data_IF_327741987884
#
_entry.id   IF_327741987884
#
_cell.length_a   1.000
_cell.length_b   1.000
_cell.length_c   1.000
_cell.angle_alpha   90.00
_cell.angle_beta   90.00
_cell.angle_gamma   90.00
#
_symmetry.space_group_name_H-M   'P 1'
#
loop_
_entity.id
_entity.type
_entity.pdbx_description
1 polymer ?
#
# COMPACT_ATOMS: atom_id res chain seq x y z
N UNK A 1 -10.49 -80.29 -68.69
CA UNK A 1 -11.43 -79.31 -68.27
C UNK A 1 -10.54 -78.56 -67.15
N UNK A 2 -9.26 -78.39 -67.13
CA UNK A 2 -8.72 -77.59 -65.61
C UNK A 2 -7.75 -76.35 -66.18
N UNK A 3 -8.74 -75.28 -66.66
CA UNK A 3 -8.30 -73.85 -66.33
C UNK A 3 -7.67 -73.71 -65.37
N UNK A 4 -6.27 -73.42 -65.49
CA UNK A 4 -5.38 -71.77 -65.29
C UNK A 4 -5.57 -71.42 -64.16
N UNK A 5 -5.58 -72.53 -62.68
CA UNK A 5 -6.24 -72.10 -61.25
C UNK A 5 -4.27 -71.18 -60.69
N UNK A 6 -3.05 -71.02 -61.29
CA UNK A 6 -2.29 -70.51 -61.20
C UNK A 6 -2.13 -69.05 -61.61
N UNK A 7 -2.72 -68.84 -62.80
CA UNK A 7 -3.18 -67.01 -63.15
C UNK A 7 -3.97 -66.35 -62.40
N UNK A 8 -5.09 -66.74 -61.35
CA UNK A 8 -5.97 -66.25 -61.07
C UNK A 8 -4.84 -65.83 -59.59
N UNK A 9 -4.03 -66.37 -58.92
CA UNK A 9 -3.18 -66.11 -57.86
C UNK A 9 -2.14 -65.09 -58.19
N UNK A 10 -1.28 -65.06 -59.49
CA UNK A 10 -1.19 -64.34 -60.29
C UNK A 10 -1.06 -62.77 -60.16
N UNK A 11 -2.96 -62.91 -60.98
CA UNK A 11 -3.39 -61.76 -60.64
C UNK A 11 -3.72 -61.27 -59.22
N UNK A 12 -4.32 -61.53 -58.13
CA UNK A 12 -4.50 -61.46 -57.13
C UNK A 12 -3.28 -61.25 -56.29
N UNK A 13 -1.96 -61.07 -56.62
CA UNK A 13 -0.78 -61.19 -56.11
C UNK A 13 -0.14 -60.04 -56.61
N UNK A 14 -0.74 -59.69 -58.04
CA UNK A 14 -0.17 -58.22 -58.87
C UNK A 14 -0.99 -57.05 -58.24
N UNK A 15 -2.34 -57.23 -57.89
CA UNK A 15 -3.47 -56.46 -57.33
C UNK A 15 -2.83 -55.81 -56.04
N UNK A 16 -2.21 -56.84 -54.87
CA UNK A 16 -2.06 -56.48 -53.40
C UNK A 16 -0.32 -55.72 -53.91
N UNK A 17 -0.01 -55.94 -54.97
CA UNK A 17 1.48 -55.20 -54.74
C UNK A 17 1.40 -53.35 -55.41
N UNK A 18 0.19 -53.62 -55.94
CA UNK A 18 0.11 -51.98 -56.44
C UNK A 18 -0.47 -51.16 -55.82
N UNK A 19 -0.98 -51.18 -54.40
CA UNK A 19 -2.01 -50.66 -53.54
C UNK A 19 -0.72 -50.20 -52.50
N UNK A 20 0.49 -50.29 -52.55
CA UNK A 20 1.50 -50.15 -51.61
C UNK A 20 2.47 -49.40 -51.95
N UNK A 21 1.29 -47.95 -52.89
CA UNK A 21 2.02 -46.54 -52.71
C UNK A 21 2.50 -45.92 -51.22
N UNK A 22 3.48 -46.41 -50.50
CA UNK A 22 3.57 -45.85 -48.98
C UNK A 22 3.67 -44.17 -49.33
N UNK A 23 2.70 -43.62 -49.45
CA UNK A 23 2.80 -41.98 -48.49
C UNK A 23 2.72 -42.26 -47.11
N UNK A 24 4.11 -42.35 -46.69
CA UNK A 24 4.56 -41.72 -45.17
C UNK A 24 4.02 -40.62 -44.53
N UNK A 25 3.35 -40.83 -43.49
CA UNK A 25 2.52 -39.91 -43.11
C UNK A 25 3.79 -38.04 -43.02
N UNK A 26 2.86 -37.33 -43.76
CA UNK A 26 3.54 -35.69 -43.82
C UNK A 26 4.69 -35.46 -42.75
N UNK A 27 5.96 -35.40 -43.07
CA UNK A 27 6.75 -35.17 -42.18
C UNK A 27 6.42 -33.65 -41.54
N UNK A 28 5.88 -33.88 -40.57
CA UNK A 28 5.73 -32.61 -39.77
C UNK A 28 6.66 -31.79 -39.17
N UNK A 29 6.47 -30.87 -39.96
CA UNK A 29 7.55 -29.86 -40.15
C UNK A 29 7.80 -29.29 -38.58
N UNK A 30 9.20 -29.59 -37.67
CA UNK A 30 8.99 -29.17 -36.93
C UNK A 30 8.89 -27.64 -36.06
N UNK A 31 8.13 -27.12 -36.20
CA UNK A 31 7.75 -26.34 -36.08
C UNK A 31 8.99 -25.09 -34.73
N UNK A 32 9.49 -24.88 -35.55
CA UNK A 32 11.13 -23.75 -34.43
C UNK A 32 10.85 -23.70 -33.42
N UNK A 33 10.71 -24.01 -32.25
CA UNK A 33 10.41 -23.02 -31.11
C UNK A 33 11.26 -21.87 -30.84
N UNK A 34 9.98 -21.01 -30.78
CA UNK A 34 10.38 -19.71 -30.29
C UNK A 34 11.08 -19.51 -29.13
N UNK A 35 12.16 -18.68 -29.27
CA UNK A 35 13.02 -18.73 -28.04
C UNK A 35 12.18 -17.82 -26.90
N UNK A 36 11.78 -19.18 -26.03
CA UNK A 36 11.29 -18.24 -24.73
C UNK A 36 11.70 -17.15 -24.18
N UNK A 37 11.15 -16.29 -23.68
CA UNK A 37 11.00 -15.03 -23.13
C UNK A 37 11.89 -15.06 -21.75
N UNK A 38 13.12 -14.85 -21.30
CA UNK A 38 13.83 -15.28 -20.20
C UNK A 38 13.30 -13.98 -19.01
N UNK A 39 12.16 -14.42 -18.59
CA UNK A 39 11.66 -13.01 -17.88
C UNK A 39 12.54 -13.25 -16.73
N UNK A 40 12.95 -13.96 -15.79
CA UNK A 40 14.09 -14.21 -14.74
C UNK A 40 15.61 -13.85 -14.99
N UNK A 41 16.08 -13.41 -16.09
CA UNK A 41 17.72 -13.17 -16.88
C UNK A 41 17.46 -11.93 -16.61
N UNK A 42 15.93 -10.81 -16.51
CA UNK A 42 15.94 -9.42 -16.23
C UNK A 42 16.65 -8.93 -15.09
N UNK A 43 17.24 -7.72 -15.19
CA UNK A 43 17.56 -7.09 -13.80
C UNK A 43 15.94 -6.77 -12.52
N UNK A 44 16.67 -6.98 -11.42
CA UNK A 44 15.44 -6.94 -10.84
C UNK A 44 14.42 -5.59 -10.47
N UNK A 45 15.16 -4.68 -10.72
CA UNK A 45 14.21 -3.25 -10.79
C UNK A 45 13.27 -3.41 -11.99
N UNK A 46 13.51 -4.12 -13.05
CA UNK A 46 12.72 -4.21 -14.23
C UNK A 46 11.24 -5.10 -13.77
N UNK A 47 11.85 -6.35 -13.25
CA UNK A 47 10.88 -7.22 -12.36
C UNK A 47 9.82 -6.89 -11.60
N UNK A 48 10.38 -5.84 -10.61
CA UNK A 48 9.59 -4.79 -9.57
C UNK A 48 8.60 -3.94 -10.53
N UNK A 49 9.29 -3.52 -11.49
CA UNK A 49 8.27 -2.20 -12.15
C UNK A 49 7.09 -3.29 -12.76
N UNK A 50 7.37 -4.44 -13.71
CA UNK A 50 6.68 -5.62 -14.14
C UNK A 50 5.57 -6.04 -13.15
N UNK A 51 5.93 -6.14 -12.07
CA UNK A 51 5.16 -6.69 -10.86
C UNK A 51 4.28 -5.59 -10.35
N UNK A 52 4.73 -4.27 -10.27
CA UNK A 52 3.41 -3.08 -10.06
C UNK A 52 2.68 -2.70 -10.60
N UNK A 53 3.07 -2.88 -12.07
CA UNK A 53 2.11 -3.12 -12.92
C UNK A 53 1.16 -4.27 -12.86
N UNK A 54 1.62 -5.43 -13.11
CA UNK A 54 0.60 -6.66 -12.76
C UNK A 54 -0.32 -6.58 -11.74
N UNK A 55 0.24 -6.21 -10.25
CA UNK A 55 -0.60 -6.10 -8.73
C UNK A 55 -1.90 -4.92 -9.22
N UNK A 56 -0.86 -3.74 -9.01
CA UNK A 56 -1.67 -2.39 -9.20
C UNK A 56 -2.67 -1.76 -10.69
N UNK A 57 -2.22 -2.12 -11.93
CA UNK A 57 -2.73 -1.37 -13.02
C UNK A 57 -4.23 -1.73 -13.40
N UNK A 58 -4.70 -0.48 -13.76
CA UNK A 58 -5.93 -0.37 -13.42
C UNK A 58 -6.73 -1.25 -15.01
N UNK A 59 -8.02 -1.74 -14.76
CA UNK A 59 -9.17 -2.16 -16.10
C UNK A 59 -9.15 -1.48 -16.79
N UNK A 60 -9.32 -1.80 -18.65
CA UNK A 60 -9.89 -1.65 -19.62
C UNK A 60 -11.46 -2.47 -19.47
N UNK A 61 -12.68 -1.65 -19.34
CA UNK A 61 -13.39 -2.86 -20.14
C UNK A 61 -13.30 -2.50 -21.72
N UNK A 62 -13.82 -3.41 -22.08
CA UNK A 62 -13.40 -3.79 -24.00
C UNK A 62 -13.81 -2.39 -25.03
N UNK A 63 -12.72 -2.37 -25.98
CA UNK A 63 -13.12 -1.51 -27.44
C UNK A 63 -13.36 -0.35 -27.20
N UNK A 64 -12.47 0.07 -28.02
CA UNK A 64 -12.19 1.35 -28.86
C UNK A 64 -13.82 1.69 -29.38
N UNK A 65 -14.58 2.12 -29.32
CA UNK A 65 -15.49 3.41 -29.89
C UNK A 65 -15.65 4.69 -29.41
N UNK A 66 -14.81 5.52 -30.47
CA UNK A 66 -15.00 7.23 -30.47
C UNK A 66 -16.59 7.69 -30.79
N UNK A 67 -16.74 8.42 -29.57
CA UNK A 67 -17.70 9.68 -29.50
C UNK A 67 -16.93 10.55 -28.10
N UNK A 68 -17.16 11.50 -28.50
CA UNK A 68 -16.10 12.40 -27.26
C UNK A 68 -16.83 12.98 -26.22
N UNK A 69 -16.49 13.30 -24.97
CA UNK A 69 -16.93 14.90 -24.64
C UNK A 69 -15.77 15.28 -23.60
N UNK A 70 -15.35 16.36 -23.30
CA UNK A 70 -14.48 17.26 -22.41
C UNK A 70 -14.68 16.92 -21.24
N UNK A 71 -14.16 16.54 -20.15
CA UNK A 71 -14.42 16.59 -19.06
C UNK A 71 -13.99 14.96 -17.88
N UNK A 72 -14.27 13.94 -18.32
CA UNK A 72 -14.18 12.71 -17.73
C UNK A 72 -12.71 11.91 -17.62
N UNK A 73 -11.67 12.81 -16.45
CA UNK A 73 -10.34 12.23 -16.30
C UNK A 73 -10.97 11.36 -14.92
N UNK A 74 -10.03 10.69 -14.97
CA UNK A 74 -9.80 9.52 -13.26
C UNK A 74 -11.65 8.33 -13.69
N UNK A 75 -11.20 7.35 -14.38
CA UNK A 75 -11.66 6.13 -13.89
C UNK A 75 -11.28 4.61 -14.29
N UNK A 76 -10.33 4.47 -14.40
CA UNK A 76 -9.95 3.01 -14.84
C UNK A 76 -9.91 1.92 -13.53
N UNK A 77 -10.17 0.93 -13.77
CA UNK A 77 -10.66 -0.29 -12.62
C UNK A 77 -9.30 -1.18 -12.10
N UNK A 78 -9.42 -2.64 -12.53
CA UNK A 78 -7.99 -3.55 -12.69
C UNK A 78 -7.94 -4.44 -13.54
N UNK A 79 -6.67 -4.66 -14.19
CA UNK A 79 -6.53 -5.23 -15.43
C UNK A 79 -6.98 -6.44 -15.53
N UNK A 80 -6.45 -7.21 -14.16
CA UNK A 80 -7.36 -9.30 -13.93
C UNK A 80 -7.88 -8.69 -12.83
N UNK A 81 -8.50 -9.77 -12.60
CA UNK A 81 -9.02 -10.21 -11.66
C UNK A 81 -8.02 -9.94 -9.81
N UNK A 82 -8.74 -9.55 -9.10
CA UNK A 82 -7.84 -9.72 -7.61
C UNK A 82 -7.12 -10.94 -7.43
N UNK A 83 -8.20 -12.14 -8.17
CA UNK A 83 -7.31 -13.50 -7.76
C UNK A 83 -6.24 -13.95 -8.75
N UNK A 84 -6.74 -13.33 -9.88
CA UNK A 84 -5.64 -13.52 -11.59
C UNK A 84 -3.97 -13.08 -10.79
N UNK A 85 -4.60 -11.86 -10.31
CA UNK A 85 -3.40 -10.93 -9.97
C UNK A 85 -2.39 -11.40 -8.65
N UNK A 86 -2.93 -12.34 -7.73
CA UNK A 86 -2.16 -13.02 -6.28
C UNK A 86 -1.93 -13.76 -7.28
N UNK A 87 -2.24 -14.65 -8.22
CA UNK A 87 -1.19 -15.98 -8.73
C UNK A 87 -0.27 -15.73 -9.10
N UNK A 88 -0.01 -14.39 -9.28
CA UNK A 88 1.84 -14.19 -9.34
C UNK A 88 2.20 -14.45 -8.20
N UNK A 89 2.14 -14.42 -6.90
CA UNK A 89 2.60 -15.05 -6.06
C UNK A 89 3.27 -16.33 -6.02
N UNK A 90 2.29 -17.54 -6.63
CA UNK A 90 2.34 -19.18 -6.72
C UNK A 90 3.36 -19.17 -7.82
N UNK A 91 3.82 -18.61 -9.12
CA UNK A 91 4.93 -18.71 -10.03
C UNK A 91 6.04 -19.05 -9.69
N UNK A 92 7.01 -18.97 -8.45
CA UNK A 92 8.09 -19.41 -8.18
C UNK A 92 8.57 -18.80 -6.72
N UNK A 93 9.44 -19.40 -5.86
CA UNK A 93 10.21 -18.64 -4.35
C UNK A 93 10.58 -17.29 -5.10
N UNK A 94 11.42 -17.22 -6.30
CA UNK A 94 11.79 -15.68 -6.19
C UNK A 94 10.92 -14.74 -6.87
N UNK A 95 9.96 -14.82 -7.39
CA UNK A 95 8.94 -13.75 -7.73
C UNK A 95 7.59 -14.23 -6.44
N UNK A 96 7.89 -14.87 -5.49
CA UNK A 96 7.10 -14.34 -4.35
C UNK A 96 7.90 -13.59 -3.36
N UNK A 97 8.93 -13.39 -2.97
CA UNK A 97 9.64 -12.56 -2.33
C UNK A 97 9.40 -11.63 -2.96
N UNK A 98 10.32 -11.34 -4.24
CA UNK A 98 10.35 -9.95 -4.54
C UNK A 98 8.61 -9.00 -4.90
N UNK A 99 8.17 -9.94 -5.16
CA UNK A 99 6.07 -9.46 -5.80
C UNK A 99 5.75 -9.07 -3.96
N UNK A 100 5.75 -10.06 -3.37
CA UNK A 100 5.61 -10.12 -1.75
C UNK A 100 6.19 -8.76 -0.92
N UNK A 101 7.21 -8.60 -0.81
CA UNK A 101 7.79 -6.95 -0.64
C UNK A 101 6.53 -5.69 -1.13
N UNK A 102 6.68 -5.58 -2.21
CA UNK A 102 6.02 -5.32 -3.21
C UNK A 102 4.75 -4.32 -2.94
N UNK A 103 4.33 -6.02 -2.59
CA UNK A 103 2.40 -5.57 -2.67
C UNK A 103 2.55 -5.25 -1.41
N UNK A 104 3.07 -5.61 -0.02
CA UNK A 104 2.86 -5.45 1.30
C UNK A 104 3.55 -4.04 1.78
N UNK A 105 4.85 -3.68 0.74
CA UNK A 105 4.91 -2.07 1.28
C UNK A 105 4.22 -0.85 0.21
N UNK A 106 3.27 -1.13 -0.25
CA UNK A 106 2.46 -0.33 -1.57
C UNK A 106 1.46 -0.15 -0.86
N UNK A 107 1.03 -1.09 0.17
CA UNK A 107 -0.83 -1.36 0.87
C UNK A 107 -0.44 -0.58 2.28
N UNK A 108 -1.44 0.00 2.73
CA UNK A 108 -1.88 0.17 4.01
C UNK A 108 -2.72 -0.43 4.85
N UNK A 109 -2.04 -1.06 5.94
CA UNK A 109 -2.81 -1.95 7.12
C UNK A 109 -3.45 -1.29 8.16
N UNK A 110 -4.78 -1.71 8.64
CA UNK A 110 -5.56 -1.02 9.95
C UNK A 110 -4.70 -1.88 10.73
N UNK A 111 -4.60 -1.05 12.18
CA UNK A 111 -3.79 -1.68 13.16
C UNK A 111 -5.09 -2.55 13.78
N UNK A 112 -6.37 -1.94 14.10
CA UNK A 112 -6.95 -2.76 14.71
C UNK A 112 -8.58 -2.62 13.79
N UNK A 113 -9.48 -3.29 14.45
CA UNK A 113 -10.53 -3.78 13.62
C UNK A 113 -11.97 -2.86 13.79
N UNK A 114 -12.42 -2.08 12.92
CA UNK A 114 -13.39 -1.04 13.00
C UNK A 114 -14.82 -1.78 12.71
N UNK A 115 -15.73 -1.22 13.32
CA UNK A 115 -17.00 -1.34 12.95
C UNK A 115 -17.51 -0.94 11.52
N UNK A 116 -16.53 -0.96 10.89
CA UNK A 116 -17.19 -0.92 9.18
C UNK A 116 -17.72 -1.72 8.47
N UNK A 117 -18.43 -1.95 7.14
CA UNK A 117 -18.83 -2.72 6.64
C UNK A 117 -17.92 -3.48 5.87
N UNK A 118 -16.56 -3.31 6.10
CA UNK A 118 -15.44 -3.66 4.81
C UNK A 118 -14.54 -4.36 5.45
N UNK A 119 -13.94 -5.30 4.67
CA UNK A 119 -13.08 -6.91 5.11
C UNK A 119 -11.85 -6.09 4.51
N UNK A 120 -10.93 -5.11 5.06
CA UNK A 120 -9.72 -4.67 5.39
C UNK A 120 -9.22 -5.27 6.29
N UNK A 121 -7.91 -6.11 5.84
CA UNK A 121 -7.24 -6.71 6.92
C UNK A 121 -6.58 -6.03 7.78
N UNK A 122 -6.84 -6.27 9.30
CA UNK A 122 -5.74 -5.93 9.96
C UNK A 122 -4.30 -6.44 9.88
N UNK A 123 -3.39 -5.65 10.88
CA UNK A 123 -2.29 -6.25 11.03
C UNK A 123 -2.31 -7.41 11.34
N UNK A 124 -2.94 -7.61 12.33
CA UNK A 124 -2.87 -8.97 13.33
C UNK A 124 -3.39 -10.52 12.65
N UNK A 125 -4.01 -9.82 11.06
CA UNK A 125 -4.23 -10.87 10.10
C UNK A 125 -3.32 -10.74 9.42
N UNK A 126 -2.42 -10.54 9.26
CA UNK A 126 -0.70 -11.26 8.23
C UNK A 126 -0.20 -12.02 8.83
N UNK A 127 0.53 -12.88 8.31
CA UNK A 127 1.38 -13.77 8.53
C UNK A 127 2.72 -12.95 9.04
N UNK A 128 3.77 -13.43 9.95
CA UNK A 128 4.47 -13.04 10.61
C UNK A 128 5.68 -12.29 9.72
N UNK A 129 5.92 -13.57 8.83
CA UNK A 129 7.02 -13.04 7.81
C UNK A 129 6.85 -12.10 6.72
N UNK A 130 5.35 -11.28 6.83
CA UNK A 130 5.13 -10.16 6.09
C UNK A 130 5.15 -9.12 6.66
N UNK A 131 4.97 -8.72 7.74
CA UNK A 131 5.35 -7.50 8.69
C UNK A 131 6.23 -6.59 8.67
N UNK A 132 7.85 -7.24 8.46
CA UNK A 132 8.74 -6.61 7.68
C UNK A 132 8.52 -5.92 6.83
N UNK A 133 7.86 -6.06 5.71
CA UNK A 133 7.56 -5.43 4.42
C UNK A 133 6.34 -4.05 4.32
N UNK A 134 5.92 -4.06 5.35
CA UNK A 134 4.73 -3.35 5.98
C UNK A 134 5.77 -1.91 6.17
N UNK A 135 4.94 -1.49 4.88
CA UNK A 135 5.74 0.38 5.20
C UNK A 135 4.97 1.23 5.54
N UNK A 136 3.34 1.16 5.29
CA UNK A 136 2.53 2.24 6.20
C UNK A 136 1.36 1.40 6.63
N UNK A 137 1.10 1.72 7.83
CA UNK A 137 -0.30 1.23 8.79
C UNK A 137 -1.20 2.70 8.83
N UNK A 138 -2.50 2.22 9.49
CA UNK A 138 -3.51 2.92 9.71
C UNK A 138 -4.01 3.05 11.49
N UNK A 139 -4.20 4.26 11.84
CA UNK A 139 -5.12 3.82 13.17
C UNK A 139 -6.47 4.78 13.11
N UNK A 140 -7.19 4.20 12.82
CA UNK A 140 -8.71 4.74 12.93
C UNK A 140 -9.27 4.62 14.61
N UNK A 141 -9.61 6.41 14.37
CA UNK A 141 -10.12 7.13 15.83
C UNK A 141 -11.25 7.39 15.65
N UNK A 142 -12.32 7.60 16.32
CA UNK A 142 -13.33 7.91 16.37
C UNK A 142 -14.70 6.67 16.81
N UNK A 143 -14.43 5.42 16.46
CA UNK A 143 -15.11 4.66 16.66
C UNK A 143 -15.48 3.63 18.24
N UNK A 144 -16.42 3.35 18.05
CA UNK A 144 -16.95 2.70 19.65
C UNK A 144 -16.20 3.58 21.19
N UNK A 145 -16.64 5.06 20.98
CA UNK A 145 -15.67 5.87 21.59
C UNK A 145 -16.02 6.17 23.15
N UNK A 146 -17.36 5.40 23.51
CA UNK A 146 -18.24 5.43 24.62
C UNK A 146 -17.50 4.23 25.42
N UNK A 147 -17.17 3.03 24.41
CA UNK A 147 -17.03 1.48 24.95
C UNK A 147 -15.53 1.00 24.00
N UNK A 148 -14.44 1.58 24.07
CA UNK A 148 -13.74 1.27 22.99
C UNK A 148 -13.40 -0.31 23.36
N UNK A 149 -13.14 -1.16 21.72
CA UNK A 149 -12.57 -2.70 21.89
C UNK A 149 -11.57 -3.11 22.67
N UNK A 150 -11.85 -3.95 23.70
CA UNK A 150 -10.85 -4.63 24.53
C UNK A 150 -9.72 -5.14 23.48
N UNK A 151 -9.82 -5.51 22.33
CA UNK A 151 -8.93 -5.70 21.53
C UNK A 151 -8.20 -4.62 21.26
N UNK A 152 -8.02 -3.72 21.69
CA UNK A 152 -7.36 -2.39 20.81
C UNK A 152 -5.69 -2.26 21.70
N UNK A 153 -5.67 -3.07 22.21
CA UNK A 153 -4.53 -3.47 23.20
C UNK A 153 -3.33 -3.34 22.22
N UNK A 154 -2.09 -2.92 22.57
CA UNK A 154 -0.94 -2.50 22.17
C UNK A 154 -0.04 -3.52 22.63
N UNK A 155 0.40 -4.69 22.12
CA UNK A 155 0.98 -6.25 22.80
C UNK A 155 1.99 -6.54 21.43
N UNK A 156 3.04 -7.58 22.21
CA UNK A 156 4.18 -7.91 20.81
C UNK A 156 3.41 -8.76 20.13
N UNK A 157 1.47 -9.62 20.53
CA UNK A 157 1.56 -9.94 19.03
C UNK A 157 0.42 -8.93 18.02
N UNK A 158 0.47 -8.09 18.65
CA UNK A 158 0.46 -6.83 17.01
C UNK A 158 1.60 -6.46 16.45
N UNK A 159 2.68 -7.09 17.07
CA UNK A 159 4.06 -7.49 15.66
C UNK A 159 4.61 -5.89 15.13
N UNK A 160 4.28 -4.82 15.87
CA UNK A 160 4.81 -3.55 15.69
C UNK A 160 6.30 -3.45 15.54
N UNK A 161 7.13 -4.04 16.31
CA UNK A 161 8.60 -4.22 16.79
C UNK A 161 9.01 -5.09 15.35
N UNK A 162 8.18 -5.82 14.40
CA UNK A 162 8.51 -6.63 13.39
C UNK A 162 8.46 -6.18 12.33
N UNK A 163 7.77 -4.62 12.43
CA UNK A 163 7.79 -4.02 10.97
C UNK A 163 8.96 -3.18 10.70
N UNK A 164 10.38 -3.52 10.10
CA UNK A 164 11.51 -3.21 9.91
C UNK A 164 11.06 -2.15 9.11
N UNK A 165 10.25 -1.70 7.83
CA UNK A 165 9.81 -1.03 6.85
C UNK A 165 8.93 -0.15 7.22
N UNK A 166 7.99 0.08 8.28
CA UNK A 166 7.59 0.76 8.90
C UNK A 166 8.00 2.59 8.78
N UNK A 167 7.13 3.36 7.98
CA UNK A 167 7.68 4.72 7.84
C UNK A 167 6.67 5.87 8.13
N UNK A 168 5.40 5.43 7.58
CA UNK A 168 4.34 6.26 7.78
C UNK A 168 3.28 5.53 8.83
N UNK A 169 2.75 6.28 9.82
CA UNK A 169 1.20 6.04 10.50
C UNK A 169 0.46 7.49 10.06
N UNK A 170 -0.43 6.61 10.10
CA UNK A 170 -2.02 7.69 9.01
C UNK A 170 -2.72 7.07 10.74
N UNK A 171 -3.01 8.40 11.18
CA UNK A 171 -4.28 8.53 11.81
C UNK A 171 -5.30 9.39 11.33
N UNK A 172 -6.37 8.64 11.10
CA UNK A 172 -7.81 8.80 10.75
C UNK A 172 -8.90 9.18 11.77
N UNK A 173 -9.63 10.52 12.16
CA UNK A 173 -10.41 10.44 13.33
C UNK A 173 -11.69 10.91 12.53
N UNK A 174 -12.75 10.07 13.16
CA UNK A 174 -13.74 9.57 12.78
C UNK A 174 -14.54 10.84 13.57
N UNK A 175 -14.67 11.07 14.48
CA UNK A 175 -15.46 11.90 15.72
C UNK A 175 -14.09 12.43 16.53
N UNK A 176 -14.81 13.22 17.31
CA UNK A 176 -14.19 13.76 18.32
C UNK A 176 -14.90 13.97 19.73
N UNK A 177 -15.28 13.30 20.64
CA UNK A 177 -16.07 13.25 21.63
C UNK A 177 -15.70 14.38 22.71
N UNK A 178 -14.59 14.86 22.83
CA UNK A 178 -14.49 16.20 23.55
C UNK A 178 -15.55 17.66 23.07
N UNK A 179 -16.23 17.30 22.06
CA UNK A 179 -17.26 18.84 21.50
C UNK A 179 -18.82 18.33 22.66
N UNK A 180 -18.71 19.92 22.74
CA UNK A 180 -19.75 19.82 23.52
C UNK A 180 -21.19 19.24 22.89
N UNK A 181 -21.42 18.90 21.55
CA UNK A 181 -22.77 18.14 21.38
C UNK A 181 -22.46 16.57 21.95
N UNK A 182 -21.68 15.89 22.46
CA UNK A 182 -21.45 14.62 22.81
C UNK A 182 -21.64 14.70 24.11
N UNK A 183 -21.86 15.85 25.52
CA UNK A 183 -22.15 15.61 26.65
C UNK A 183 -22.73 15.01 27.43
N UNK A 184 -24.38 14.41 26.68
CA UNK A 184 -25.30 13.50 27.44
C UNK A 184 -24.89 12.29 27.02
N UNK A 185 -24.11 11.80 25.61
CA UNK A 185 -23.27 10.76 25.37
C UNK A 185 -22.47 10.11 26.03
N UNK A 186 -21.67 11.01 26.46
CA UNK A 186 -20.44 10.24 27.01
C UNK A 186 -20.02 9.76 28.38
N UNK A 187 -18.89 9.00 28.43
CA UNK A 187 -18.53 8.16 29.85
C UNK A 187 -17.83 9.41 30.43
N UNK A 188 -17.19 10.17 29.93
CA UNK A 188 -17.04 11.77 30.10
C UNK A 188 -16.05 12.46 29.62
N UNK A 189 -15.66 13.42 29.57
CA UNK A 189 -15.13 14.65 28.56
C UNK A 189 -14.14 14.29 28.02
N UNK A 190 -13.04 13.57 29.00
CA UNK A 190 -11.51 13.27 28.68
C UNK A 190 -11.38 11.91 28.70
N UNK A 191 -12.23 11.63 29.09
CA UNK A 191 -12.05 9.39 28.41
C UNK A 191 -11.26 9.26 27.26
N UNK A 192 -12.45 9.04 26.08
CA UNK A 192 -11.95 8.83 25.00
C UNK A 192 -10.26 9.89 24.58
N UNK A 193 -10.24 11.09 24.49
CA UNK A 193 -8.71 11.78 24.90
C UNK A 193 -7.56 11.22 25.51
N UNK A 194 -8.07 10.43 26.54
CA UNK A 194 -6.66 9.72 27.03
C UNK A 194 -6.82 8.25 26.62
N UNK A 195 -7.29 7.79 26.46
CA UNK A 195 -7.62 6.75 25.64
C UNK A 195 -6.50 6.45 24.65
N UNK A 196 -7.10 7.43 23.59
CA UNK A 196 -6.29 7.68 22.31
C UNK A 196 -4.64 8.27 22.23
N UNK A 197 -4.53 8.90 23.35
CA UNK A 197 -3.12 9.49 23.54
C UNK A 197 -2.13 8.27 24.18
N UNK A 198 -2.79 7.78 24.98
CA UNK A 198 -2.44 6.14 25.66
C UNK A 198 -2.17 5.53 24.56
N UNK A 199 -2.74 4.94 23.60
CA UNK A 199 -3.12 4.25 22.32
C UNK A 199 -1.86 4.67 21.55
N UNK A 200 -1.86 5.90 20.92
CA UNK A 200 -1.19 6.92 20.51
C UNK A 200 0.07 6.76 20.95
N UNK A 201 0.50 6.85 22.21
CA UNK A 201 1.95 6.79 22.97
C UNK A 201 2.37 5.06 22.72
N UNK A 202 1.87 4.53 22.94
CA UNK A 202 2.23 2.70 23.25
C UNK A 202 2.24 2.55 21.90
N UNK A 203 1.66 2.76 20.49
CA UNK A 203 2.25 2.67 19.11
C UNK A 203 3.58 3.26 18.99
N UNK A 204 3.54 4.54 18.70
CA UNK A 204 4.60 5.37 18.75
C UNK A 204 5.80 4.85 18.85
N UNK A 205 5.99 4.24 20.38
CA UNK A 205 6.66 3.90 21.40
C UNK A 205 7.27 2.12 21.20
N UNK A 206 6.61 1.57 20.21
CA UNK A 206 6.78 0.15 19.49
C UNK A 206 7.24 0.14 17.65
N UNK A 207 7.59 1.44 17.67
CA UNK A 207 7.44 1.99 15.98
C UNK A 207 9.06 2.45 15.97
N UNK A 208 10.52 1.47 15.77
CA UNK A 208 11.42 2.53 16.19
C UNK A 208 11.58 3.24 14.90
N UNK A 209 11.63 2.51 13.72
CA UNK A 209 11.93 3.10 12.05
C UNK A 209 10.60 4.04 12.18
N UNK A 210 9.55 4.11 12.54
CA UNK A 210 8.73 5.66 12.08
C UNK A 210 9.30 6.71 11.83
N UNK A 211 8.91 7.54 11.05
CA UNK A 211 9.78 8.70 10.41
C UNK A 211 8.85 10.11 10.33
N UNK A 212 7.63 9.25 10.31
CA UNK A 212 6.25 10.54 10.47
C UNK A 212 5.13 9.78 10.53
N UNK A 213 3.89 11.03 11.16
CA UNK A 213 2.80 10.92 11.36
C UNK A 213 1.84 11.63 10.47
N UNK A 214 1.18 10.96 9.52
CA UNK A 214 -0.15 11.79 8.82
C UNK A 214 -1.61 11.53 9.60
N UNK A 215 -2.11 12.93 9.84
CA UNK A 215 -3.43 13.08 10.35
C UNK A 215 -4.20 13.46 9.46
N UNK A 216 -5.46 12.54 9.44
CA UNK A 216 -6.88 13.32 8.42
C UNK A 216 -7.90 12.52 9.76
N UNK A 217 -9.24 13.51 8.88
CA UNK A 217 -10.15 13.36 9.77
C UNK A 217 -11.75 13.77 8.90
N UNK A 218 -12.89 13.59 9.47
CA UNK A 218 -13.99 14.08 9.00
C UNK A 218 -14.41 15.42 9.24
N UNK A 219 -14.73 16.60 8.33
CA UNK A 219 -15.16 17.51 8.21
C UNK A 219 -15.85 18.19 9.91
N UNK A 220 -16.29 17.43 10.37
CA UNK A 220 -16.81 17.56 11.72
C UNK A 220 -15.62 17.59 12.86
N UNK A 221 -14.51 17.23 12.78
CA UNK A 221 -13.45 17.38 13.74
C UNK A 221 -12.26 18.16 13.44
N UNK A 222 -12.23 19.03 15.16
CA UNK A 222 -11.59 20.22 14.78
C UNK A 222 -10.27 19.77 15.06
N UNK A 223 -9.17 20.54 14.26
CA UNK A 223 -7.91 19.98 14.55
C UNK A 223 -7.14 20.62 15.83
N UNK A 224 -7.91 21.99 16.32
CA UNK A 224 -7.30 22.49 17.47
C UNK A 224 -8.61 21.73 18.39
N UNK A 225 -9.18 20.87 18.31
CA UNK A 225 -9.70 19.99 19.26
C UNK A 225 -9.04 19.13 20.45
N UNK A 226 -9.79 19.37 21.70
CA UNK A 226 -9.20 18.43 22.83
C UNK A 226 -8.20 16.86 22.34
N UNK A 227 -9.18 16.24 21.28
CA UNK A 227 -8.30 14.52 20.92
C UNK A 227 -7.58 15.47 20.34
N UNK A 228 -7.58 15.92 18.89
CA UNK A 228 -6.14 16.51 17.98
C UNK A 228 -5.14 16.90 19.16
N UNK A 229 -5.23 17.97 19.66
CA UNK A 229 -4.04 18.70 21.07
C UNK A 229 -3.50 17.74 21.61
N UNK A 230 -4.56 16.44 21.78
CA UNK A 230 -3.59 14.98 22.61
C UNK A 230 -1.95 14.65 21.53
N UNK A 231 -3.19 14.01 20.76
CA UNK A 231 -2.85 13.14 19.08
C UNK A 231 -1.31 14.04 18.77
N UNK A 232 -1.72 15.36 18.84
CA UNK A 232 -0.03 16.14 18.04
C UNK A 232 0.80 16.60 19.39
N UNK A 233 0.21 16.62 20.70
CA UNK A 233 1.33 16.45 21.53
C UNK A 233 2.27 14.63 21.85
N UNK A 234 1.56 14.09 21.57
CA UNK A 234 2.04 12.61 21.79
C UNK A 234 2.99 12.30 20.77
N UNK A 235 2.86 12.84 19.24
CA UNK A 235 3.31 13.24 17.81
C UNK A 235 5.26 13.61 18.31
N UNK A 236 4.95 15.00 19.06
CA UNK A 236 6.01 15.78 19.22
C UNK A 236 6.75 15.29 20.04
N UNK A 237 6.01 14.74 21.36
CA UNK A 237 6.82 13.55 22.21
C UNK A 237 7.59 12.61 21.98
N UNK A 238 7.53 11.83 21.02
CA UNK A 238 7.82 11.18 20.01
C UNK A 238 9.02 11.36 19.08
N UNK A 239 9.05 12.54 19.07
CA UNK A 239 9.90 13.77 17.82
C UNK A 239 9.56 12.95 16.14
N UNK A 240 8.38 13.06 15.93
CA UNK A 240 7.78 11.89 14.50
C UNK A 240 7.69 13.39 13.82
N UNK A 241 7.70 13.75 12.40
CA UNK A 241 6.92 14.69 11.08
C UNK A 241 5.96 14.35 11.70
N UNK A 242 5.06 15.47 11.52
CA UNK A 242 3.35 15.69 11.58
C UNK A 242 3.55 15.81 9.74
N UNK A 243 2.42 15.55 9.42
CA UNK A 243 2.21 15.61 8.01
C UNK A 243 0.06 15.97 8.03
N UNK A 244 -0.14 16.64 6.82
CA UNK A 244 -2.05 16.49 7.00
C UNK A 244 -2.04 15.73 5.55
N UNK A 245 -3.04 14.69 6.16
CA UNK A 245 -4.05 14.24 4.90
C UNK A 245 -4.58 14.95 3.50
N UNK A 246 -4.38 14.03 2.23
CA UNK A 246 -5.21 14.84 1.00
C UNK A 246 -6.55 14.43 0.87
N UNK A 247 -6.78 13.52 2.03
CA UNK A 247 -8.70 12.87 1.42
C UNK A 247 -9.51 14.07 1.35
N UNK A 248 -9.33 14.54 2.61
CA UNK A 248 -10.78 15.61 3.28
C UNK A 248 -10.61 16.63 3.40
N UNK A 249 -9.90 17.52 3.08
CA UNK A 249 -9.34 19.00 2.82
C UNK A 249 -8.65 19.59 4.20
N UNK A 250 -7.63 18.59 4.84
CA UNK A 250 -6.69 19.02 5.68
C UNK A 250 -5.68 19.30 5.33
N UNK A 251 -5.52 19.21 3.58
CA UNK A 251 -4.67 20.02 2.92
C UNK A 251 -4.45 21.18 2.52
N UNK A 252 -5.85 22.14 2.65
CA UNK A 252 -6.98 23.03 1.64
C UNK A 252 -6.78 24.39 2.70
N UNK A 253 -6.74 24.36 4.43
CA UNK A 253 -6.84 25.20 4.68
C UNK A 253 -5.86 26.08 5.03
N UNK A 254 -6.08 27.70 5.36
CA UNK A 254 -4.97 28.54 5.38
C UNK A 254 -3.75 28.38 6.24
N UNK A 255 -2.59 28.95 6.09
CA UNK A 255 -1.48 29.22 7.30
C UNK A 255 -1.77 30.25 8.36
N UNK A 256 -2.91 30.74 8.52
CA UNK A 256 -3.12 31.15 9.66
C UNK A 256 -3.94 29.94 10.71
N UNK A 257 -3.38 28.79 10.46
CA UNK A 257 -3.06 28.03 11.51
C UNK A 257 -1.89 27.10 11.96
N UNK A 258 -0.86 28.12 11.75
CA UNK A 258 0.19 27.96 12.21
C UNK A 258 0.43 28.33 13.16
N UNK A 259 0.96 27.04 14.21
CA UNK A 259 1.42 27.38 15.29
C UNK A 259 2.41 28.18 15.54
N UNK A 260 2.67 29.30 16.16
CA UNK A 260 3.95 30.14 16.37
C UNK A 260 5.16 29.42 16.82
N UNK A 261 6.15 29.16 16.27
CA UNK A 261 7.16 28.41 16.46
C UNK A 261 7.88 29.50 17.46
N UNK A 262 8.00 28.39 18.67
CA UNK A 262 8.47 29.33 20.15
C UNK A 262 10.00 28.44 20.36
N UNK A 263 10.72 27.74 19.67
CA UNK A 263 11.52 27.67 20.42
C UNK A 263 13.55 27.79 19.12
N UNK A 264 14.09 28.86 19.27
CA UNK A 264 15.85 28.42 19.46
C UNK A 264 16.44 30.02 19.28
N UNK A 265 16.56 30.70 20.56
CA UNK A 265 16.98 31.57 20.98
C UNK A 265 18.92 31.02 21.11
N UNK A 266 19.73 30.72 20.28
CA UNK A 266 20.80 30.49 20.05
C UNK A 266 21.78 31.50 20.12
N UNK A 267 22.42 32.37 20.79
CA UNK A 267 23.33 32.86 20.33
C UNK A 267 24.98 32.90 19.85
N UNK A 268 24.60 32.77 18.44
CA UNK A 268 25.91 32.39 17.92
C UNK A 268 26.68 33.92 17.70
N UNK A 269 27.95 33.77 18.29
CA UNK A 269 28.87 35.17 18.58
C UNK A 269 29.20 35.66 17.21
N UNK A 270 28.69 37.34 16.94
CA UNK A 270 29.63 38.06 15.64
C UNK A 270 31.11 38.49 16.20
N UNK A 271 31.84 38.23 15.40
CA UNK A 271 33.17 38.39 15.56
C UNK A 271 33.28 39.51 14.56
N UNK A 272 34.31 40.47 14.67
CA UNK A 272 34.46 41.72 13.97
C UNK A 272 34.17 42.23 12.51
N UNK A 273 33.24 43.54 12.57
CA UNK A 273 33.71 44.52 11.94
C UNK A 273 34.18 45.57 12.30
N UNK A 274 35.51 46.25 12.12
CA UNK A 274 35.88 47.10 12.41
C UNK A 274 35.37 48.75 11.77
N UNK A 275 34.96 49.60 12.32
CA UNK A 275 35.22 51.09 12.05
C UNK A 275 35.39 51.92 13.30
N UNK A 276 36.09 53.04 12.57
CA UNK A 276 36.99 53.85 13.05
C UNK A 276 36.46 54.99 14.39
N UNK A 277 37.51 55.26 15.55
CA UNK A 277 37.55 55.69 15.90
C UNK A 277 37.40 57.24 15.24
N UNK A 278 36.41 58.05 15.82
CA UNK A 278 36.65 59.73 16.06
C UNK A 278 36.07 60.58 17.57
N UNK A 279 36.92 60.39 18.06
CA UNK A 279 36.77 61.51 19.42
C UNK A 279 37.05 63.36 19.29
N UNK A 280 35.67 63.70 19.71
CA UNK A 280 35.94 65.17 19.92
C UNK A 280 35.35 65.68 21.30
N UNK A 281 36.00 65.86 21.92
CA UNK A 281 35.28 66.60 23.12
C UNK A 281 35.57 67.75 23.94
N UNK A 282 34.57 68.37 24.14
CA UNK A 282 34.49 69.68 24.88
C UNK A 282 33.33 70.98 23.62
N UNK A 283 32.73 71.91 24.24
CA UNK A 283 32.72 72.35 25.39
C UNK A 283 31.48 72.73 25.97
#
# INVERSE_FOLDING_TARGET
MTADVNSIQDALQRATLQDQTTEGPPKTAQAKKKPCFRFLDLPTEIRLQIYSFVLFTPRRRRALRTTGSVGASSKNKPVASLVDRMSLFLVSRRVHGEASHLFYSAQTFRLFPIQDYSRFPTVRALPRRYLPSVATIELILGSSWTAPPPSWTVNRSLGLEDMACARTLKVFVQCDPSHPVFEGFRVSRDYYTQFAGELMQQILARLPNLVQVEFDGYPSVQRKGALMTRLLGETRAARKKILWGPERGWSNLSDDDVVEDVDELVPYGQGNGHSQTVTVMAS
#
